data_IF_167183456925
#
_entry.id   IF_167183456925
#
_cell.length_a   1.000
_cell.length_b   1.000
_cell.length_c   1.000
_cell.angle_alpha   90.00
_cell.angle_beta   90.00
_cell.angle_gamma   90.00
#
_symmetry.space_group_name_H-M   'P 1'
#
loop_
_entity.id
_entity.type
_entity.pdbx_description
1 polymer ?
#
# COMPACT_ATOMS: atom_id res chain seq x y z
N UNK A 1 -2.83 -11.40 6.71
CA UNK A 1 -1.62 -11.31 6.11
C UNK A 1 -1.19 -9.77 6.33
N UNK A 2 0.23 -10.11 5.84
CA UNK A 2 1.42 -8.95 5.50
C UNK A 2 1.07 -8.71 4.37
N UNK A 3 1.56 -7.66 4.32
CA UNK A 3 1.48 -6.42 3.25
C UNK A 3 1.82 -7.03 1.73
N UNK A 4 2.86 -7.72 1.89
CA UNK A 4 3.23 -8.24 0.85
C UNK A 4 2.63 -8.92 0.14
N UNK A 5 1.85 -10.01 1.39
CA UNK A 5 0.59 -11.26 0.66
C UNK A 5 -0.53 -10.69 0.12
N UNK A 6 -0.64 -9.38 0.47
CA UNK A 6 -2.00 -8.93 -0.29
C UNK A 6 -1.95 -8.21 -1.49
N UNK A 7 -0.40 -8.06 -1.60
CA UNK A 7 -0.29 -7.21 -2.70
C UNK A 7 -0.33 -8.13 -3.98
N UNK A 8 0.41 -9.19 -3.53
CA UNK A 8 0.57 -10.65 -4.48
C UNK A 8 -0.77 -11.30 -5.12
N UNK A 9 -1.43 -11.13 -3.88
CA UNK A 9 -3.00 -11.56 -4.18
C UNK A 9 -3.59 -10.85 -4.76
N UNK A 10 -3.45 -10.02 -4.95
CA UNK A 10 -4.24 -8.52 -5.50
C UNK A 10 -4.03 -8.47 -7.10
N UNK A 11 -2.60 -8.55 -7.06
CA UNK A 11 -1.74 -8.93 -8.72
C UNK A 11 -2.21 -9.86 -9.21
N UNK A 12 -2.19 -10.89 -8.69
CA UNK A 12 -1.98 -12.13 -9.35
C UNK A 12 -3.86 -12.33 -9.71
N UNK A 13 -5.15 -11.57 -8.99
CA UNK A 13 -6.55 -11.78 -9.30
C UNK A 13 -6.50 -10.76 -10.59
N UNK A 14 -5.53 -9.69 -10.77
CA UNK A 14 -5.30 -9.29 -12.04
C UNK A 14 -4.84 -9.07 -13.51
N UNK A 15 -4.30 -10.65 -12.77
CA UNK A 15 -3.38 -11.40 -14.01
C UNK A 15 -2.09 -10.20 -14.70
N UNK A 16 -1.77 -9.76 -13.17
CA UNK A 16 -0.34 -8.99 -13.85
C UNK A 16 0.71 -9.45 -13.09
N UNK A 17 1.92 -9.75 -13.88
CA UNK A 17 3.64 -9.94 -13.34
C UNK A 17 4.32 -9.10 -12.91
N UNK A 18 5.05 -9.61 -11.81
CA UNK A 18 6.00 -8.63 -11.25
C UNK A 18 6.31 -7.43 -12.13
N UNK A 19 6.94 -7.92 -13.17
CA UNK A 19 7.44 -7.12 -14.18
C UNK A 19 6.55 -6.00 -14.35
N UNK A 20 5.13 -6.65 -14.46
CA UNK A 20 4.43 -5.31 -15.35
C UNK A 20 3.86 -4.30 -13.69
N UNK A 21 4.10 -4.93 -12.67
CA UNK A 21 3.73 -3.84 -11.30
C UNK A 21 5.13 -3.26 -11.32
N UNK A 22 6.56 -3.47 -11.55
CA UNK A 22 7.78 -2.71 -11.37
C UNK A 22 7.17 -1.71 -11.99
N UNK A 23 7.62 -1.84 -13.76
CA UNK A 23 7.11 -1.22 -14.59
C UNK A 23 6.28 0.10 -14.27
N UNK A 24 5.02 -0.55 -13.79
CA UNK A 24 3.65 0.58 -13.76
C UNK A 24 4.31 1.45 -12.20
N UNK A 25 4.89 0.74 -11.56
CA UNK A 25 5.17 2.31 -10.03
C UNK A 25 5.82 2.81 -10.13
N UNK A 26 7.22 3.09 -10.71
CA UNK A 26 8.00 2.30 -11.35
C UNK A 26 8.72 1.79 -10.41
N UNK A 27 10.13 0.84 -10.60
CA UNK A 27 10.52 0.73 -9.95
C UNK A 27 11.28 -0.79 -10.33
N UNK A 28 12.36 -1.00 -9.74
CA UNK A 28 13.09 -2.22 -9.95
C UNK A 28 12.00 -3.99 -9.52
N UNK A 29 12.55 -4.35 -10.84
CA UNK A 29 11.78 -5.66 -10.37
C UNK A 29 12.00 -6.42 -9.09
N UNK A 30 13.59 -6.12 -9.08
CA UNK A 30 13.90 -6.76 -7.93
C UNK A 30 13.72 -6.55 -6.13
N UNK A 31 13.50 -5.09 -6.31
CA UNK A 31 13.28 -4.59 -4.92
C UNK A 31 11.37 -4.74 -5.06
N UNK A 32 10.72 -4.53 -5.86
CA UNK A 32 9.72 -4.82 -5.95
C UNK A 32 9.35 -6.01 -5.30
N UNK A 33 9.77 -7.46 -6.14
CA UNK A 33 9.89 -8.63 -5.39
C UNK A 33 10.08 -8.57 -4.09
N UNK A 34 10.82 -8.30 -3.21
CA UNK A 34 11.24 -8.17 -2.27
C UNK A 34 9.97 -7.23 -1.04
N UNK A 35 9.20 -6.62 -1.78
CA UNK A 35 8.54 -5.81 -0.95
C UNK A 35 7.21 -7.34 -1.20
N UNK A 36 6.66 -7.99 -1.92
CA UNK A 36 5.78 -9.21 -1.74
C UNK A 36 6.19 -10.17 -1.00
N UNK A 37 7.56 -10.47 -0.89
CA UNK A 37 8.46 -11.21 0.29
C UNK A 37 8.78 -10.77 1.67
N UNK A 38 7.86 -9.85 1.69
CA UNK A 38 8.02 -9.33 2.93
C UNK A 38 9.42 -8.67 3.80
N UNK A 39 10.37 -8.69 3.10
CA UNK A 39 11.71 -8.88 2.71
C UNK A 39 11.73 -6.66 2.99
N UNK A 40 11.38 -6.12 2.58
CA UNK A 40 11.37 -4.87 1.88
C UNK A 40 10.09 -3.85 2.19
N UNK A 41 10.21 -2.84 2.94
CA UNK A 41 8.85 -2.53 3.08
C UNK A 41 8.90 -1.10 1.61
N UNK A 42 7.57 -0.62 1.16
CA UNK A 42 7.75 0.52 -0.14
C UNK A 42 7.86 1.35 0.76
N UNK A 43 8.47 2.60 -0.14
CA UNK A 43 8.61 3.99 0.42
C UNK A 43 6.65 4.53 0.33
N UNK A 44 6.32 5.60 0.68
CA UNK A 44 5.69 6.16 0.75
C UNK A 44 4.77 6.04 -0.29
N UNK A 45 5.53 6.96 -1.95
CA UNK A 45 5.28 6.92 -3.02
C UNK A 45 4.61 5.64 -3.74
N UNK A 46 5.80 4.57 -3.35
CA UNK A 46 5.44 3.56 -3.86
C UNK A 46 4.53 2.67 -3.31
N UNK A 47 4.05 2.63 -2.62
CA UNK A 47 2.83 2.56 -1.77
C UNK A 47 1.23 3.05 -2.32
N UNK A 48 1.56 3.96 -2.34
CA UNK A 48 0.37 5.13 -3.05
C UNK A 48 0.03 4.05 -4.87
N UNK A 49 1.15 4.05 -5.56
CA UNK A 49 1.09 3.64 -6.56
C UNK A 49 0.71 2.77 -6.70
N UNK A 50 1.11 1.96 -5.94
CA UNK A 50 0.71 0.20 -5.77
C UNK A 50 -0.66 0.27 -5.57
N UNK A 51 -1.53 0.82 -4.35
CA UNK A 51 -2.58 0.99 -4.16
C UNK A 51 -3.63 1.13 -5.52
N UNK A 52 -2.85 2.82 -6.09
CA UNK A 52 -3.77 2.72 -7.35
C UNK A 52 -3.78 1.31 -8.60
N UNK A 53 -2.62 1.42 -8.50
CA UNK A 53 -2.92 0.05 -9.91
C UNK A 53 -3.43 -1.21 -9.50
N UNK A 54 -3.28 -1.34 -8.35
CA UNK A 54 -4.51 -2.95 -7.62
C UNK A 54 -5.82 -2.14 -7.44
N UNK A 55 -6.14 -1.00 -7.32
CA UNK A 55 -7.30 -0.27 -6.90
C UNK A 55 -7.43 -0.97 -5.30
N UNK A 56 -6.35 -1.08 -4.11
CA UNK A 56 -6.55 -1.46 -2.98
C UNK A 56 -6.61 -0.58 -1.71
N UNK A 57 -7.68 -0.75 -0.75
CA UNK A 57 -7.89 0.46 -0.72
C UNK A 57 -6.61 0.75 0.93
N UNK A 58 -5.46 1.79 1.03
CA UNK A 58 -4.51 1.54 2.26
C UNK A 58 -5.03 1.40 3.50
N UNK A 59 -6.23 1.29 3.81
CA UNK A 59 -6.61 1.44 5.64
C UNK A 59 -6.40 -0.83 5.38
N UNK A 60 -7.20 -0.94 4.07
CA UNK A 60 -7.31 -2.33 4.12
C UNK A 60 -5.73 -3.05 4.13
N UNK A 61 -4.56 -2.53 3.28
CA UNK A 61 -3.71 -3.27 3.56
C UNK A 61 -2.73 -2.79 4.32
N UNK A 62 -2.84 -2.10 5.31
CA UNK A 62 -2.24 -1.68 6.62
C UNK A 62 -2.77 -1.94 7.86
N UNK A 63 -3.92 -2.81 7.32
CA UNK A 63 -4.46 -3.34 8.69
C UNK A 63 -5.13 -2.73 9.68
N UNK A 64 -5.77 -0.93 9.07
CA UNK A 64 -6.26 -0.05 10.02
C UNK A 64 -8.23 0.07 9.87
N UNK A 65 -8.26 -1.04 9.79
CA UNK A 65 -10.06 -1.40 9.44
C UNK A 65 -10.57 -0.99 10.82
N UNK A 66 -9.84 -1.79 12.05
CA UNK A 66 -10.81 -1.40 13.11
C UNK A 66 -10.38 -0.46 13.94
N UNK A 67 -10.57 1.09 13.59
CA UNK A 67 -10.45 1.70 14.35
C UNK A 67 -11.21 2.17 15.99
N UNK A 68 -12.02 1.52 16.30
CA UNK A 68 -11.93 0.94 17.92
C UNK A 68 -11.08 0.69 18.60
N UNK A 69 -10.45 0.37 18.00
CA UNK A 69 -9.06 -1.05 19.15
C UNK A 69 -7.66 0.22 18.96
N UNK A 70 -7.82 1.43 18.30
CA UNK A 70 -6.68 2.69 17.88
C UNK A 70 -6.77 2.99 19.05
N UNK A 71 -5.40 4.22 19.72
CA UNK A 71 -5.84 5.18 20.92
C UNK A 71 -6.31 6.70 20.02
N UNK A 72 -6.28 7.10 21.12
CA UNK A 72 -6.60 8.55 20.90
C UNK A 72 -5.51 9.32 19.99
N UNK A 73 -4.06 8.99 19.76
CA UNK A 73 -3.40 9.18 19.66
C UNK A 73 -3.31 8.51 18.20
N UNK A 74 -3.13 7.22 18.10
CA UNK A 74 -3.32 6.87 16.44
C UNK A 74 -4.62 7.61 15.67
N UNK A 75 -5.95 7.56 16.32
CA UNK A 75 -6.67 8.19 15.87
C UNK A 75 -6.85 9.72 14.80
N UNK A 76 -6.06 10.28 16.18
CA UNK A 76 -5.57 11.53 16.00
C UNK A 76 -4.21 11.53 14.39
N UNK A 77 -3.75 10.82 14.53
CA UNK A 77 -2.56 10.95 13.56
C UNK A 77 -3.08 10.35 12.11
N UNK A 78 -4.22 9.43 12.39
CA UNK A 78 -5.03 8.94 11.31
C UNK A 78 -5.27 10.06 10.58
N UNK A 79 -6.24 10.71 11.02
CA UNK A 79 -6.76 11.72 10.60
C UNK A 79 -6.12 13.36 10.27
N UNK A 80 -5.16 13.33 10.96
CA UNK A 80 -4.20 14.17 10.02
C UNK A 80 -3.86 13.61 9.33
N UNK A 81 -3.65 12.82 8.60
CA UNK A 81 -2.94 12.13 7.10
C UNK A 81 -4.43 12.32 6.29
N UNK A 82 -5.43 11.61 6.80
CA UNK A 82 -6.33 11.89 5.63
C UNK A 82 -6.33 13.14 5.49
N UNK A 83 -6.61 14.26 6.17
CA UNK A 83 -7.08 15.88 6.15
C UNK A 83 -5.84 16.34 4.93
N UNK A 84 -4.31 16.14 5.39
CA UNK A 84 -2.89 16.20 4.56
C UNK A 84 -3.59 16.17 3.41
N UNK A 85 -3.78 14.65 2.76
CA UNK A 85 -4.25 14.37 1.28
C UNK A 85 -5.71 14.99 0.76
N UNK A 86 -6.54 15.24 1.59
CA UNK A 86 -7.67 15.98 1.33
C UNK A 86 -7.20 17.54 0.78
N UNK A 87 -6.18 17.99 1.79
CA UNK A 87 -6.23 19.90 1.28
C UNK A 87 -4.72 19.93 0.44
N UNK A 88 -3.89 17.95 -0.17
CA UNK A 88 -2.75 18.48 -0.81
C UNK A 88 -3.04 17.87 -2.08
N UNK A 89 -4.29 17.50 -2.62
CA UNK A 89 -4.62 16.83 -3.95
C UNK A 89 -3.91 16.83 -5.20
N UNK A 90 -2.94 16.17 -5.72
CA UNK A 90 -2.43 16.00 -6.69
C UNK A 90 -3.17 15.62 -7.96
#
# INVERSE_FOLDING_TARGET
MNIGDKIRNKREDMDLSQNDMANLIPMNQSNYSKIERNIQEPSIEQLRRICQILQLDPCYLLNLEKFETLSDSDIKLLTDIKEFIKNHPV
#
